data_IF_200831125426
#
_entry.id   IF_200831125426
#
_cell.length_a   1.000
_cell.length_b   1.000
_cell.length_c   1.000
_cell.angle_alpha   90.00
_cell.angle_beta   90.00
_cell.angle_gamma   90.00
#
_symmetry.space_group_name_H-M   'P 1'
#
loop_
_entity.id
_entity.type
_entity.pdbx_description
1 polymer ?
#
# COMPACT_ATOMS: atom_id res chain seq x y z
N UNK A 1 -8.73 44.62 48.70
CA UNK A 1 -8.20 43.35 49.22
C UNK A 1 -9.06 42.11 48.37
N UNK A 2 -8.38 41.42 47.42
CA UNK A 2 -8.47 40.88 46.52
C UNK A 2 -7.80 39.75 46.80
N UNK A 3 -8.41 38.57 47.05
CA UNK A 3 -7.84 37.30 47.76
C UNK A 3 -7.27 36.83 46.67
N UNK A 4 -5.70 36.53 45.68
CA UNK A 4 -5.04 36.21 44.97
C UNK A 4 -5.20 34.57 45.07
N UNK A 5 -5.78 33.50 44.72
CA UNK A 5 -5.47 32.09 44.56
C UNK A 5 -5.41 31.32 43.77
N UNK A 6 -4.32 31.50 43.99
CA UNK A 6 -3.12 30.67 43.53
C UNK A 6 -2.66 29.51 43.89
N UNK A 7 -3.44 28.52 43.48
CA UNK A 7 -3.20 26.93 43.56
C UNK A 7 -2.58 26.16 42.39
N UNK A 8 -1.45 26.25 42.73
CA UNK A 8 -0.25 25.63 41.70
C UNK A 8 -0.32 24.06 41.55
N UNK A 9 -0.04 23.78 40.41
CA UNK A 9 -0.38 21.81 40.19
C UNK A 9 0.60 21.03 41.35
N UNK A 10 -0.33 20.25 41.99
CA UNK A 10 0.33 19.40 43.22
C UNK A 10 0.84 18.44 42.70
N UNK A 11 2.02 18.68 43.24
CA UNK A 11 3.01 17.16 42.77
C UNK A 11 2.12 15.91 43.13
N UNK A 12 2.51 15.02 41.82
CA UNK A 12 2.24 13.97 42.24
C UNK A 12 2.67 12.60 43.27
N UNK A 13 1.83 12.37 44.24
CA UNK A 13 2.17 11.28 45.00
C UNK A 13 2.59 10.47 44.90
N UNK A 14 3.79 9.98 45.04
CA UNK A 14 4.42 8.79 44.85
C UNK A 14 3.70 7.23 45.22
N UNK A 15 3.30 6.26 44.28
CA UNK A 15 2.56 5.33 44.86
C UNK A 15 3.99 4.44 44.84
N UNK A 16 3.85 3.72 46.56
CA UNK A 16 4.27 3.39 47.22
C UNK A 16 3.74 1.59 47.20
N UNK A 17 3.85 0.14 47.49
CA UNK A 17 3.18 -0.42 47.60
C UNK A 17 4.30 -1.59 47.62
N UNK A 18 3.74 -2.66 48.46
CA UNK A 18 4.31 -3.91 48.66
C UNK A 18 4.28 -4.78 47.40
N UNK A 19 4.66 -4.78 46.41
CA UNK A 19 4.25 -5.79 45.15
C UNK A 19 4.40 -7.19 45.22
N UNK A 20 3.13 -7.82 45.03
CA UNK A 20 2.84 -9.05 44.96
C UNK A 20 2.26 -9.68 43.42
N UNK A 21 2.54 -10.75 42.98
CA UNK A 21 2.00 -11.39 41.86
C UNK A 21 0.18 -11.18 41.91
N UNK A 22 -0.25 -11.23 43.06
CA UNK A 22 -1.68 -11.52 42.86
C UNK A 22 -2.33 -9.87 43.04
N UNK A 23 -1.62 -9.36 43.36
CA UNK A 23 -1.88 -7.50 43.41
C UNK A 23 -1.86 -6.94 42.07
N UNK A 24 -0.83 -7.44 41.54
CA UNK A 24 -0.50 -7.09 39.95
C UNK A 24 -1.78 -7.65 39.17
N UNK A 25 -1.74 -8.68 39.02
CA UNK A 25 -2.82 -9.51 38.40
C UNK A 25 -4.28 -9.13 38.48
N UNK A 26 -4.50 -8.53 39.52
CA UNK A 26 -5.75 -7.91 39.91
C UNK A 26 -5.80 -6.29 40.07
N UNK A 27 -4.82 -5.85 39.34
CA UNK A 27 -4.79 -4.52 39.40
C UNK A 27 -5.10 -4.00 38.12
N UNK A 28 -6.44 -3.30 38.00
CA UNK A 28 -7.04 -2.96 36.67
C UNK A 28 -6.35 -1.43 36.58
N UNK A 29 -5.63 -1.82 35.17
CA UNK A 29 -5.22 -0.50 34.70
C UNK A 29 -6.00 0.86 34.59
N UNK A 30 -5.35 2.11 35.39
CA UNK A 30 -6.52 3.04 35.08
C UNK A 30 -5.38 4.29 34.20
N UNK A 31 -6.49 4.97 33.46
CA UNK A 31 -5.82 6.13 32.77
C UNK A 31 -4.99 7.54 34.10
N UNK A 32 -3.87 8.00 33.78
CA UNK A 32 -2.70 7.82 32.74
C UNK A 32 -2.28 6.72 33.07
N UNK A 33 -0.97 6.37 32.93
CA UNK A 33 0.16 5.58 32.69
C UNK A 33 0.14 5.20 34.31
N UNK A 34 0.74 4.51 35.37
CA UNK A 34 1.52 4.66 36.76
C UNK A 34 2.77 3.71 36.34
N UNK A 35 3.06 4.30 37.25
CA UNK A 35 4.44 3.71 38.39
C UNK A 35 4.52 3.54 39.91
N UNK A 36 4.44 2.42 40.12
CA UNK A 36 4.29 1.31 41.65
C UNK A 36 5.59 1.31 42.17
N UNK A 37 5.58 2.18 43.09
CA UNK A 37 7.47 1.57 43.96
C UNK A 37 7.22 0.52 44.65
N UNK A 38 7.89 -0.30 44.42
CA UNK A 38 8.32 -1.67 45.40
C UNK A 38 8.54 -1.19 46.71
N UNK A 39 8.05 -1.50 47.88
CA UNK A 39 8.89 -1.44 49.49
C UNK A 39 9.59 -2.68 49.71
N UNK A 40 9.67 -3.72 48.96
CA UNK A 40 10.47 -4.95 48.97
C UNK A 40 12.08 -4.65 48.07
N UNK A 41 11.76 -3.88 47.38
CA UNK A 41 13.20 -3.25 46.91
C UNK A 41 13.21 -1.78 46.05
N UNK A 42 14.17 -0.99 47.06
CA UNK A 42 13.55 0.60 46.51
C UNK A 42 13.53 1.43 45.86
N UNK A 43 14.48 0.56 44.70
CA UNK A 43 14.54 0.67 43.28
C UNK A 43 14.08 0.37 41.94
N UNK A 44 13.10 -0.72 42.32
CA UNK A 44 12.34 -1.97 41.65
C UNK A 44 10.84 -1.02 41.61
N UNK A 45 10.47 -0.60 40.27
CA UNK A 45 9.33 0.37 40.01
C UNK A 45 8.78 -0.83 38.86
N UNK A 46 6.87 -0.70 38.95
CA UNK A 46 6.43 -1.52 38.03
C UNK A 46 5.40 -0.47 37.40
N UNK A 47 6.13 -0.27 35.88
CA UNK A 47 5.51 0.33 34.93
C UNK A 47 3.70 0.01 34.66
N UNK A 48 2.59 0.89 34.93
CA UNK A 48 1.49 -0.06 34.12
C UNK A 48 0.65 1.06 33.13
N UNK A 49 1.20 1.19 31.86
CA UNK A 49 1.14 1.26 30.07
C UNK A 49 -0.50 1.56 30.43
N UNK A 50 -0.31 2.62 29.63
CA UNK A 50 -1.80 3.04 29.18
C UNK A 50 -2.77 1.66 28.41
N UNK A 51 -1.96 0.55 28.13
CA UNK A 51 -2.63 -0.65 27.24
C UNK A 51 -3.09 -1.62 28.37
N UNK A 52 -2.63 -1.08 29.76
CA UNK A 52 -2.04 -2.16 30.90
C UNK A 52 -0.79 -3.37 30.71
N UNK A 53 0.03 -2.97 29.92
CA UNK A 53 1.24 -3.85 30.17
C UNK A 53 1.93 -3.23 31.44
N UNK A 54 2.27 -4.21 32.42
CA UNK A 54 2.99 -3.81 33.36
C UNK A 54 4.60 -4.59 33.07
N UNK A 55 4.98 -3.65 33.51
CA UNK A 55 6.54 -3.95 33.14
C UNK A 55 7.38 -3.36 34.45
N UNK A 56 8.35 -4.13 34.65
CA UNK A 56 9.21 -3.80 36.14
C UNK A 56 10.55 -2.93 35.49
N UNK A 57 11.17 -1.65 36.19
CA UNK A 57 12.26 -0.84 35.85
C UNK A 57 12.75 -1.23 37.12
N UNK A 58 14.34 -0.65 37.07
CA UNK A 58 15.35 -0.40 38.32
C UNK A 58 15.53 0.91 37.82
N UNK A 59 14.74 1.81 39.07
CA UNK A 59 15.09 3.11 39.01
C UNK A 59 16.79 3.62 39.81
N UNK A 60 17.68 3.99 38.55
CA UNK A 60 19.20 4.27 39.07
C UNK A 60 19.39 5.81 38.96
N UNK A 61 20.33 6.19 39.48
CA UNK A 61 21.20 7.60 38.78
C UNK A 61 22.25 7.79 37.89
N UNK A 62 22.10 7.96 37.19
CA UNK A 62 23.10 8.41 36.01
C UNK A 62 24.71 9.11 36.36
N UNK A 63 25.62 9.55 35.84
CA UNK A 63 26.42 9.56 35.88
C UNK A 63 26.59 11.06 36.18
N UNK A 64 25.72 11.72 35.57
CA UNK A 64 25.05 13.00 35.66
C UNK A 64 24.23 13.81 36.89
N UNK A 65 24.22 12.49 37.48
CA UNK A 65 22.95 12.68 38.94
C UNK A 65 21.70 12.70 38.65
N UNK A 66 21.40 12.34 37.54
CA UNK A 66 19.83 12.12 36.96
C UNK A 66 19.10 11.12 36.88
N UNK A 67 17.95 11.23 37.35
CA UNK A 67 17.36 9.91 37.98
C UNK A 67 16.71 8.98 36.38
N UNK A 68 17.27 7.95 36.21
CA UNK A 68 16.93 6.84 35.46
C UNK A 68 16.03 5.81 35.33
N UNK A 69 15.49 5.28 34.63
CA UNK A 69 14.77 3.63 34.38
C UNK A 69 15.40 2.86 33.52
N UNK A 70 15.43 1.69 34.30
CA UNK A 70 16.05 0.47 33.11
C UNK A 70 14.92 -0.57 33.02
N UNK A 71 14.56 -0.96 31.95
CA UNK A 71 13.57 -1.79 32.13
C UNK A 71 14.10 -3.43 32.20
N UNK A 72 13.49 -4.37 33.12
CA UNK A 72 14.44 -5.51 33.36
C UNK A 72 13.60 -6.55 33.11
N UNK A 73 12.03 -6.52 32.82
CA UNK A 73 11.32 -7.19 31.83
C UNK A 73 10.21 -7.14 32.01
N UNK A 74 8.85 -7.41 31.45
CA UNK A 74 7.41 -7.80 31.68
C UNK A 74 7.22 -8.60 32.67
N UNK A 75 6.13 -8.04 33.34
CA UNK A 75 5.48 -8.76 34.58
C UNK A 75 5.14 -10.02 33.40
N UNK A 76 4.76 -11.38 34.38
CA UNK A 76 4.25 -12.78 33.46
C UNK A 76 4.18 -13.83 35.11
N UNK A 77 2.95 -13.89 34.94
CA UNK A 77 2.63 -15.18 36.46
C UNK A 77 3.67 -16.10 36.11
N UNK A 78 3.88 -16.77 35.13
CA UNK A 78 4.70 -18.01 34.86
C UNK A 78 6.06 -17.80 34.29
N UNK A 79 6.77 -16.92 34.47
CA UNK A 79 7.71 -16.61 33.61
C UNK A 79 8.72 -15.54 34.54
N UNK A 80 7.95 -14.59 34.87
CA UNK A 80 8.83 -13.30 35.49
C UNK A 80 7.95 -12.36 36.19
N UNK A 81 7.94 -12.94 37.54
CA UNK A 81 6.64 -12.70 38.66
C UNK A 81 8.02 -11.16 39.53
N UNK A 82 7.34 -11.06 40.49
CA UNK A 82 7.95 -10.12 41.32
C UNK A 82 9.19 -10.46 42.02
N UNK A 83 9.17 -11.80 42.50
CA UNK A 83 10.53 -12.53 42.79
C UNK A 83 11.93 -12.55 42.40
N UNK A 84 11.29 -13.19 40.62
CA UNK A 84 12.22 -13.04 39.75
C UNK A 84 12.54 -11.31 39.61
N UNK A 85 11.86 -10.11 39.51
CA UNK A 85 11.93 -9.10 39.16
C UNK A 85 13.19 -8.38 40.45
N UNK A 86 12.92 -8.08 41.58
CA UNK A 86 13.77 -8.19 42.62
C UNK A 86 15.10 -8.73 42.65
N UNK A 87 15.08 -10.00 42.03
CA UNK A 87 16.41 -11.03 41.74
C UNK A 87 17.47 -10.21 40.71
N UNK A 88 16.60 -9.57 40.05
CA UNK A 88 17.33 -9.30 38.87
C UNK A 88 17.42 -7.71 39.09
N UNK A 89 16.32 -6.91 39.89
CA UNK A 89 17.00 -5.50 40.12
C UNK A 89 18.13 -5.55 41.20
N UNK A 90 18.07 -6.27 42.31
CA UNK A 90 19.85 -6.32 43.13
C UNK A 90 20.79 -7.07 42.15
N UNK A 91 20.76 -7.55 40.86
CA UNK A 91 21.61 -8.08 40.39
C UNK A 91 21.87 -6.76 39.23
N UNK A 92 21.10 -5.71 39.23
CA UNK A 92 21.52 -4.67 38.62
C UNK A 92 22.57 -4.16 38.73
N UNK A 93 23.82 -3.53 38.23
CA UNK A 93 24.82 -2.81 38.24
C UNK A 93 24.54 -1.44 37.72
N UNK A 94 24.46 0.02 37.99
CA UNK A 94 24.20 1.13 37.04
C UNK A 94 25.49 1.39 36.47
N UNK A 95 26.43 0.87 37.18
CA UNK A 95 27.94 1.48 36.16
C UNK A 95 27.92 0.75 34.73
N UNK A 96 27.86 -0.52 35.20
CA UNK A 96 27.68 -0.97 33.57
C UNK A 96 26.98 -0.69 32.67
N UNK A 97 25.20 -0.17 33.91
CA UNK A 97 24.52 0.26 32.01
C UNK A 97 24.81 1.57 31.50
N UNK A 98 25.58 2.21 32.49
CA UNK A 98 26.04 3.71 32.27
C UNK A 98 27.13 3.62 30.95
N UNK A 99 27.98 2.29 31.54
CA UNK A 99 29.39 1.81 30.16
C UNK A 99 28.47 1.65 28.81
N UNK A 100 27.51 0.47 28.60
CA UNK A 100 26.54 0.64 27.85
C UNK A 100 26.29 1.35 27.14
N UNK A 101 26.30 2.64 27.68
CA UNK A 101 25.64 3.80 27.43
C UNK A 101 26.88 4.53 26.54
N UNK A 102 27.82 4.32 26.66
CA UNK A 102 29.46 4.86 26.03
C UNK A 102 30.63 4.00 26.31
N UNK A 103 31.35 3.07 25.75
CA UNK A 103 32.42 2.62 25.20
C UNK A 103 32.78 1.51 24.50
N UNK A 104 31.60 0.30 24.83
CA UNK A 104 32.18 -1.28 24.77
C UNK A 104 31.25 -1.71 24.20
N UNK A 105 30.60 -1.35 23.06
CA UNK A 105 29.45 -2.28 22.40
C UNK A 105 30.30 -2.31 21.34
N UNK A 106 29.68 -3.72 20.95
CA UNK A 106 29.85 -4.28 19.37
C UNK A 106 29.64 -2.84 18.32
N UNK A 107 30.83 -3.02 17.51
CA UNK A 107 30.86 -1.52 16.34
C UNK A 107 29.51 -1.50 15.73
N UNK A 108 28.64 -2.44 15.28
CA UNK A 108 27.63 -2.83 15.01
C UNK A 108 25.88 -2.31 16.01
N UNK A 109 26.04 -2.58 17.29
CA UNK A 109 25.01 -1.83 18.16
C UNK A 109 25.33 -0.35 18.73
N UNK A 110 27.09 -0.05 18.49
CA UNK A 110 27.32 1.23 18.71
C UNK A 110 26.35 2.32 17.72
N UNK A 111 26.50 1.72 16.33
CA UNK A 111 25.87 2.38 15.10
C UNK A 111 23.99 2.89 15.25
N UNK A 112 23.76 1.55 15.35
CA UNK A 112 21.96 1.41 16.17
C UNK A 112 21.69 2.34 17.03
N UNK A 113 22.05 2.51 18.11
CA UNK A 113 22.33 3.17 19.24
C UNK A 113 21.87 4.84 19.14
N UNK A 114 23.20 5.42 18.05
CA UNK A 114 23.24 6.59 17.24
C UNK A 114 22.57 7.53 15.62
N UNK A 115 22.30 5.98 15.35
CA UNK A 115 21.88 5.98 13.72
C UNK A 115 20.66 7.11 13.62
N UNK A 116 21.05 7.66 12.58
CA UNK A 116 19.16 8.65 12.69
C UNK A 116 18.91 7.64 11.66
N UNK A 117 17.23 8.55 11.87
CA UNK A 117 15.90 7.69 11.26
C UNK A 117 16.19 7.46 9.71
N UNK A 118 16.45 8.43 8.73
CA UNK A 118 17.05 8.50 7.90
C UNK A 118 18.87 7.30 7.39
N UNK A 119 19.55 7.45 8.16
CA UNK A 119 20.30 5.98 8.06
C UNK A 119 19.42 4.67 8.00
N UNK A 120 18.89 4.39 9.19
CA UNK A 120 18.27 3.34 9.33
C UNK A 120 17.42 3.28 8.03
N UNK A 121 16.53 4.02 7.42
CA UNK A 121 15.41 3.81 6.53
C UNK A 121 16.46 3.50 5.43
N UNK A 122 17.38 4.43 4.73
CA UNK A 122 18.79 3.50 3.95
C UNK A 122 18.73 2.30 3.73
N UNK A 123 19.31 1.58 4.86
CA UNK A 123 19.85 0.45 5.31
C UNK A 123 18.28 -0.47 5.03
N UNK A 124 17.05 0.10 5.48
CA UNK A 124 16.23 -0.83 5.30
C UNK A 124 15.97 -0.83 3.86
N UNK A 125 16.10 0.14 3.18
CA UNK A 125 15.55 0.26 1.55
C UNK A 125 16.39 -0.99 0.93
N UNK A 126 17.91 -0.68 1.41
CA UNK A 126 18.75 -1.91 0.61
C UNK A 126 18.75 -3.03 1.21
N UNK A 127 18.43 -3.41 2.25
CA UNK A 127 18.22 -4.94 2.56
C UNK A 127 17.10 -5.20 2.45
N UNK A 128 16.16 -4.96 2.58
CA UNK A 128 14.63 -5.31 2.62
C UNK A 128 13.65 -4.72 1.61
N UNK A 129 13.75 -4.26 1.14
CA UNK A 129 12.63 -2.82 0.79
C UNK A 129 13.22 -3.23 -1.13
N UNK A 130 14.55 -3.67 -1.16
CA UNK A 130 15.05 -3.49 -2.26
C UNK A 130 14.24 -5.29 -3.38
N UNK A 131 14.45 -5.70 -2.13
CA UNK A 131 13.37 -7.18 -2.78
C UNK A 131 11.95 -7.19 -2.94
N UNK A 132 11.24 -5.87 -2.91
CA UNK A 132 10.35 -5.80 -3.20
C UNK A 132 9.52 -5.02 -4.31
N UNK A 133 8.46 -6.38 -4.80
CA UNK A 133 8.05 -5.36 -6.29
C UNK A 133 8.12 -4.16 -6.55
N UNK A 134 7.92 -3.50 -4.81
CA UNK A 134 6.92 -1.97 -4.90
C UNK A 134 8.32 -1.06 -4.08
N UNK A 135 9.75 -1.83 -4.62
CA UNK A 135 10.56 -1.04 -3.65
C UNK A 135 10.95 0.46 -4.23
N UNK A 136 10.83 0.47 -5.01
CA UNK A 136 10.50 2.17 -5.93
C UNK A 136 9.93 2.84 -5.23
N UNK A 137 8.47 2.99 -5.40
CA UNK A 137 7.87 3.86 -5.01
C UNK A 137 7.49 3.63 -3.32
N UNK A 138 8.32 2.56 -2.83
CA UNK A 138 8.54 2.38 -1.24
C UNK A 138 9.11 3.43 -0.58
N UNK A 139 10.96 3.10 -1.36
CA UNK A 139 11.83 3.88 -1.63
C UNK A 139 11.83 5.63 -1.85
N UNK A 140 10.54 5.88 -2.40
CA UNK A 140 10.48 7.19 -2.78
C UNK A 140 8.97 8.02 -1.92
N UNK A 141 8.28 6.76 -1.01
CA UNK A 141 7.56 7.42 -0.21
C UNK A 141 7.91 7.79 1.29
N UNK A 142 9.20 7.01 1.58
CA UNK A 142 10.14 7.12 2.57
C UNK A 142 11.20 8.34 2.81
N UNK A 143 11.68 8.26 1.39
CA UNK A 143 12.46 10.12 1.08
C UNK A 143 11.95 11.57 0.80
N UNK A 144 10.18 11.00 0.60
CA UNK A 144 9.63 12.51 0.40
C UNK A 144 8.71 12.53 1.61
N UNK A 145 8.18 11.78 2.21
CA UNK A 145 7.58 11.94 3.20
C UNK A 145 7.73 11.59 4.77
N UNK A 146 8.87 10.86 4.47
CA UNK A 146 9.63 10.32 6.36
C UNK A 146 10.74 10.55 6.70
N UNK A 147 11.40 11.07 5.98
CA UNK A 147 13.18 11.64 5.63
C UNK A 147 12.94 13.02 6.26
N UNK A 148 12.29 14.05 5.29
CA UNK A 148 11.73 15.45 5.59
C UNK A 148 11.78 15.70 7.32
N UNK A 149 10.68 14.61 7.59
CA UNK A 149 10.44 14.88 9.42
C UNK A 149 10.50 14.04 10.02
N UNK A 150 11.28 13.30 9.85
CA UNK A 150 11.67 12.13 10.75
C UNK A 150 13.69 11.95 10.75
N UNK A 151 13.92 11.92 9.46
CA UNK A 151 15.35 11.96 9.38
C UNK A 151 17.07 12.23 10.15
N UNK A 152 16.62 13.22 10.83
CA UNK A 152 17.69 13.96 11.19
C UNK A 152 17.75 13.46 13.04
N UNK A 153 16.25 12.63 13.13
CA UNK A 153 16.29 12.00 14.40
C UNK A 153 17.32 10.78 14.75
N UNK A 154 17.68 10.60 16.24
CA UNK A 154 18.20 9.17 16.26
C UNK A 154 16.95 8.02 16.45
N UNK A 155 16.93 7.16 15.83
CA UNK A 155 16.16 6.07 15.19
C UNK A 155 15.52 5.66 16.96
N UNK A 156 16.19 5.18 17.72
CA UNK A 156 15.92 4.65 18.88
C UNK A 156 14.94 5.50 19.86
N UNK A 157 15.00 7.05 19.47
CA UNK A 157 14.45 8.42 20.00
C UNK A 157 12.99 8.52 19.32
N UNK A 158 12.64 7.51 18.73
CA UNK A 158 11.75 7.94 17.68
C UNK A 158 10.02 7.90 19.10
N UNK A 159 9.60 8.86 19.45
CA UNK A 159 8.43 8.53 20.22
C UNK A 159 6.88 8.46 19.16
N UNK A 160 6.10 7.76 19.56
CA UNK A 160 4.41 7.98 19.19
C UNK A 160 3.70 8.90 18.83
N UNK A 161 4.38 10.48 19.92
CA UNK A 161 3.90 11.37 19.11
C UNK A 161 4.53 11.93 17.85
N UNK A 162 5.77 11.90 17.84
CA UNK A 162 6.17 12.02 16.63
C UNK A 162 5.69 11.77 14.99
N UNK A 163 5.55 10.07 15.06
CA UNK A 163 4.86 9.27 13.73
C UNK A 163 3.18 10.09 13.92
N UNK A 164 2.37 10.05 15.13
CA UNK A 164 1.35 10.32 15.37
C UNK A 164 1.43 12.13 14.77
N UNK A 165 2.30 12.96 14.85
CA UNK A 165 2.18 14.58 14.26
C UNK A 165 2.46 14.28 12.94
N UNK A 166 3.16 13.09 12.24
CA UNK A 166 3.33 13.33 10.91
C UNK A 166 1.97 12.86 10.30
N UNK A 167 1.31 11.62 11.08
CA UNK A 167 0.69 11.16 10.05
C UNK A 167 -0.65 12.26 10.05
N UNK A 168 -1.03 12.84 11.20
CA UNK A 168 -1.87 14.33 10.84
C UNK A 168 -1.44 15.26 10.03
N UNK A 169 -0.26 15.90 9.95
CA UNK A 169 -0.01 16.52 8.63
C UNK A 169 -0.29 15.91 7.27
N UNK A 170 0.16 15.11 7.33
CA UNK A 170 0.01 14.02 6.13
C UNK A 170 -1.17 13.85 5.48
N UNK A 171 -2.01 13.97 6.95
CA UNK A 171 -3.54 13.57 6.08
C UNK A 171 -4.46 15.01 6.00
N UNK A 172 -3.79 15.99 6.41
CA UNK A 172 -3.88 17.29 5.76
C UNK A 172 -3.66 17.28 4.36
N UNK A 173 -2.20 17.53 4.50
CA UNK A 173 -1.79 18.01 3.02
C UNK A 173 -1.80 17.01 1.85
N UNK A 174 -1.94 15.55 2.05
CA UNK A 174 -2.09 14.73 1.27
C UNK A 174 -2.99 13.52 1.07
N UNK A 175 -4.08 13.71 2.44
CA UNK A 175 -5.59 12.86 2.43
C UNK A 175 -5.04 11.66 3.18
N UNK A 176 -6.26 11.53 3.63
CA UNK A 176 -5.93 10.10 4.61
C UNK A 176 -5.85 9.12 4.44
N UNK A 177 -5.34 8.43 3.02
CA UNK A 177 -4.98 7.41 2.59
C UNK A 177 -4.07 7.12 2.51
N UNK A 178 -3.05 8.30 2.15
CA UNK A 178 -1.14 8.44 2.04
C UNK A 178 -1.12 8.24 3.48
N UNK A 179 -1.37 9.27 4.52
CA UNK A 179 -0.95 9.64 5.97
C UNK A 179 -0.99 7.97 6.58
N UNK A 180 -2.38 7.14 5.74
CA UNK A 180 -2.13 5.82 6.59
C UNK A 180 -1.56 4.74 5.71
N UNK A 181 -0.97 4.99 4.68
CA UNK A 181 0.28 4.08 3.89
C UNK A 181 1.72 4.56 4.92
N UNK A 182 1.71 5.75 4.63
CA UNK A 182 3.34 6.58 5.71
C UNK A 182 3.32 5.63 6.95
N UNK A 183 2.17 6.20 7.70
CA UNK A 183 2.02 5.28 9.30
C UNK A 183 2.81 4.07 9.39
N UNK A 184 2.28 3.19 8.35
CA UNK A 184 2.36 1.72 8.17
C UNK A 184 3.74 1.41 7.81
N UNK A 185 4.26 2.23 6.50
CA UNK A 185 5.85 2.55 6.67
C UNK A 185 6.74 2.77 7.26
N UNK A 186 6.74 3.80 8.42
CA UNK A 186 7.11 3.99 9.79
C UNK A 186 7.19 2.77 10.26
N UNK A 187 6.09 1.85 10.54
CA UNK A 187 6.28 0.92 11.69
C UNK A 187 6.54 -0.48 10.86
N UNK A 188 6.58 -0.57 9.84
CA UNK A 188 7.53 -1.45 9.04
C UNK A 188 8.90 -1.55 9.66
N UNK A 189 9.42 -0.40 9.16
CA UNK A 189 10.91 -0.22 9.27
C UNK A 189 11.47 -0.69 11.31
N UNK A 190 10.18 0.21 12.14
CA UNK A 190 10.14 -0.25 13.17
C UNK A 190 10.04 -1.35 14.06
N UNK A 191 9.11 -2.28 13.50
CA UNK A 191 8.87 -3.70 13.50
C UNK A 191 9.90 -4.99 13.11
N UNK A 192 10.79 -4.17 11.70
CA UNK A 192 12.01 -4.87 11.11
C UNK A 192 13.16 -4.77 12.15
N UNK A 193 13.79 -3.37 12.80
CA UNK A 193 14.59 -3.57 13.92
C UNK A 193 14.52 -4.27 15.15
N UNK A 194 13.11 -4.62 15.95
CA UNK A 194 12.49 -4.68 16.39
C UNK A 194 12.72 -6.92 16.17
N UNK A 195 12.47 -7.28 15.03
CA UNK A 195 12.59 -8.11 14.80
C UNK A 195 13.73 -9.09 14.46
N UNK A 196 14.94 -8.11 14.29
CA UNK A 196 16.15 -8.33 13.88
C UNK A 196 17.21 -8.59 15.43
N UNK A 197 16.36 -7.72 16.62
CA UNK A 197 17.08 -8.18 17.79
C UNK A 197 18.15 -7.29 18.03
N UNK A 198 19.02 -6.35 16.83
CA UNK A 198 20.02 -5.90 16.97
C UNK A 198 20.42 -5.22 17.84
N UNK A 199 19.11 -4.57 18.49
CA UNK A 199 19.49 -3.57 20.22
C UNK A 199 18.70 -4.42 21.06
N UNK A 200 19.57 -4.86 21.84
CA UNK A 200 18.78 -5.86 23.21
C UNK A 200 17.90 -4.41 23.74
N UNK A 201 17.03 -5.43 24.12
CA UNK A 201 15.17 -4.60 24.62
C UNK A 201 15.03 -3.37 23.68
N UNK A 202 14.80 -3.23 22.51
CA UNK A 202 14.35 -2.37 21.87
C UNK A 202 12.93 -3.05 21.25
N UNK A 203 11.91 -1.54 21.74
CA UNK A 203 10.59 -2.49 21.69
C UNK A 203 9.97 -1.25 20.46
N UNK A 204 9.37 -1.54 19.64
CA UNK A 204 8.36 -0.17 18.63
C UNK A 204 7.96 0.76 19.82
N UNK A 205 7.59 1.52 19.82
CA UNK A 205 6.93 2.74 19.81
C UNK A 205 5.49 2.73 19.57
N UNK A 206 5.33 2.26 18.55
CA UNK A 206 4.45 1.98 17.91
C UNK A 206 3.65 0.62 17.76
N UNK A 207 4.59 -0.08 18.92
CA UNK A 207 3.69 -1.90 18.76
C UNK A 207 2.20 -1.77 19.14
N UNK A 208 1.48 -0.76 20.26
CA UNK A 208 0.55 -0.66 20.45
C UNK A 208 -0.77 0.33 19.77
N UNK A 209 -2.07 0.02 19.38
CA UNK A 209 -2.79 0.34 19.09
C UNK A 209 -4.09 0.42 20.05
N UNK A 210 -4.43 1.21 20.96
CA UNK A 210 -5.65 1.05 21.61
C UNK A 210 -6.86 1.02 20.67
N UNK A 211 -7.19 0.02 21.45
CA UNK A 211 -8.88 -0.52 20.53
C UNK A 211 -9.64 0.61 20.58
N UNK A 212 -9.36 1.21 19.44
CA UNK A 212 -10.40 2.46 19.14
C UNK A 212 -12.21 2.23 20.00
N UNK A 213 -12.66 2.42 20.75
CA UNK A 213 -14.22 1.91 20.76
C UNK A 213 -15.23 2.82 19.50
N UNK A 214 -15.82 2.30 18.67
CA UNK A 214 -15.97 2.99 17.83
C UNK A 214 -16.01 1.70 16.47
N UNK A 215 -16.79 1.15 15.88
CA UNK A 215 -17.03 0.33 14.85
C UNK A 215 -17.07 1.31 13.32
N UNK A 216 -16.39 2.14 13.41
CA UNK A 216 -15.94 2.87 11.95
C UNK A 216 -15.03 2.55 11.10
N UNK A 217 -15.18 1.00 11.26
CA UNK A 217 -14.25 0.49 9.60
C UNK A 217 -14.63 1.89 8.49
N UNK A 218 -14.41 2.64 8.44
CA UNK A 218 -14.71 3.37 7.09
C UNK A 218 -14.74 2.33 6.13
N UNK A 219 -15.91 2.27 5.36
CA UNK A 219 -16.27 1.36 4.21
C UNK A 219 -14.64 2.11 3.42
N UNK A 220 -13.71 1.05 2.91
CA UNK A 220 -12.25 1.54 1.78
C UNK A 220 -13.43 2.08 0.51
N UNK A 221 -13.35 3.49 0.49
CA UNK A 221 -13.95 4.41 -0.25
C UNK A 221 -13.45 3.42 -1.45
N UNK A 222 -13.17 2.89 -2.04
CA UNK A 222 -13.81 2.08 -3.60
C UNK A 222 -14.95 2.60 -3.96
N UNK A 223 -14.58 3.58 -4.51
CA UNK A 223 -16.20 4.13 -5.14
C UNK A 223 -16.34 2.98 -6.27
N UNK A 224 -17.76 2.35 -6.16
CA UNK A 224 -18.17 1.50 -6.73
C UNK A 224 -18.78 2.33 -8.23
N UNK A 225 -17.76 2.73 -9.09
CA UNK A 225 -18.47 2.85 -10.36
C UNK A 225 -18.33 1.99 -11.33
N UNK A 226 -20.19 2.02 -12.01
CA UNK A 226 -20.43 1.59 -13.01
C UNK A 226 -20.41 3.03 -14.01
N UNK A 227 -20.04 2.76 -15.35
CA UNK A 227 -20.84 3.39 -16.41
C UNK A 227 -22.31 2.95 -16.83
N UNK A 228 -23.72 4.10 -16.95
CA UNK A 228 -24.41 3.76 -17.34
C UNK A 228 -24.26 3.56 -19.16
N UNK A 229 -25.50 3.46 -20.16
CA UNK A 229 -25.28 3.09 -21.41
C UNK A 229 -25.22 4.71 -21.85
N UNK A 230 -25.49 5.78 -21.59
CA UNK A 230 -25.66 6.75 -21.58
C UNK A 230 -24.22 7.81 -21.87
N UNK A 231 -23.93 7.34 -21.07
CA UNK A 231 -21.92 7.44 -20.39
C UNK A 231 -21.53 6.49 -21.25
N UNK A 232 -21.55 5.26 -21.75
CA UNK A 232 -21.07 4.69 -22.45
C UNK A 232 -20.74 5.29 -23.77
N UNK A 233 -22.16 5.64 -24.44
CA UNK A 233 -22.20 5.52 -25.45
C UNK A 233 -21.08 7.18 -25.64
N UNK A 234 -21.44 8.01 -24.91
CA UNK A 234 -20.49 9.53 -24.72
C UNK A 234 -19.04 8.89 -24.44
N UNK A 235 -18.47 8.19 -23.64
CA UNK A 235 -17.08 7.76 -23.28
C UNK A 235 -16.50 7.27 -25.07
N UNK A 236 -17.59 5.90 -25.55
CA UNK A 236 -17.37 5.54 -26.34
C UNK A 236 -17.26 6.55 -28.07
N UNK A 237 -17.85 7.71 -27.93
CA UNK A 237 -17.78 8.36 -29.06
C UNK A 237 -16.41 9.67 -28.78
N UNK A 238 -16.17 9.86 -27.49
CA UNK A 238 -15.00 10.71 -27.49
C UNK A 238 -13.81 10.04 -27.65
N UNK A 239 -13.54 8.96 -26.90
CA UNK A 239 -13.05 8.08 -27.71
C UNK A 239 -12.20 7.49 -29.08
N UNK A 240 -13.63 7.62 -29.50
CA UNK A 240 -13.19 7.45 -31.03
C UNK A 240 -13.00 9.10 -31.93
N UNK A 241 -13.12 10.05 -31.02
CA UNK A 241 -13.24 11.15 -31.95
C UNK A 241 -11.68 11.70 -31.61
N UNK A 242 -11.32 11.47 -30.47
CA UNK A 242 -9.75 11.29 -29.60
C UNK A 242 -8.45 10.69 -30.56
N UNK A 243 -9.39 9.57 -31.25
CA UNK A 243 -8.13 8.74 -32.09
C UNK A 243 -7.33 8.07 -31.37
N UNK A 244 -5.90 7.89 -32.13
CA UNK A 244 -4.70 7.65 -31.66
C UNK A 244 -4.56 6.13 -30.53
N UNK A 245 -3.56 6.58 -30.02
CA UNK A 245 -3.23 5.14 -29.42
C UNK A 245 -4.23 5.19 -27.95
N UNK A 246 -4.81 6.57 -27.56
CA UNK A 246 -5.23 6.66 -26.25
C UNK A 246 -7.23 6.13 -26.00
N UNK A 247 -7.39 6.81 -27.36
CA UNK A 247 -8.77 6.42 -27.63
C UNK A 247 -8.95 4.81 -28.28
N UNK A 248 -7.82 4.41 -28.81
CA UNK A 248 -7.95 3.08 -28.96
C UNK A 248 -7.98 2.26 -27.17
N UNK A 249 -6.94 2.67 -26.66
CA UNK A 249 -6.55 2.27 -25.60
C UNK A 249 -7.74 2.17 -24.31
N UNK A 250 -8.80 3.28 -24.75
CA UNK A 250 -9.81 2.96 -23.76
C UNK A 250 -10.69 2.01 -24.13
N UNK A 251 -11.07 2.08 -25.69
CA UNK A 251 -12.13 0.93 -26.31
C UNK A 251 -11.81 -0.34 -25.63
N UNK A 252 -10.57 -0.58 -25.95
CA UNK A 252 -9.85 -1.79 -25.81
C UNK A 252 -9.44 -2.30 -24.11
N UNK A 253 -9.94 -1.64 -23.59
CA UNK A 253 -10.14 -1.64 -21.90
C UNK A 253 -11.45 -2.03 -21.54
N UNK A 254 -12.31 -1.64 -22.36
CA UNK A 254 -13.50 -1.96 -21.99
C UNK A 254 -13.91 -3.14 -22.49
N UNK A 255 -13.59 -3.55 -23.65
CA UNK A 255 -13.53 -4.65 -24.58
C UNK A 255 -12.87 -5.98 -24.36
N UNK A 256 -12.13 -5.89 -23.42
CA UNK A 256 -11.06 -6.57 -22.96
C UNK A 256 -11.06 -6.97 -21.63
N UNK A 257 -11.36 -6.65 -20.97
CA UNK A 257 -11.86 -6.47 -19.36
C UNK A 257 -10.40 -6.69 -18.64
N UNK A 258 -9.01 -6.09 -19.32
CA UNK A 258 -7.84 -6.42 -18.66
C UNK A 258 -8.08 -4.63 -18.12
N UNK A 259 -6.42 -5.09 -16.81
CA UNK A 259 -5.87 -4.09 -16.21
C UNK A 259 -4.96 -3.14 -17.09
N UNK A 260 -5.33 -2.02 -17.15
CA UNK A 260 -4.91 -0.84 -17.44
C UNK A 260 -3.02 -1.06 -18.00
N UNK A 261 -2.71 -1.40 -16.92
CA UNK A 261 -1.12 -1.87 -17.36
C UNK A 261 -0.64 -2.88 -18.01
N UNK A 262 -1.51 -3.82 -18.50
CA UNK A 262 -1.37 -5.37 -18.84
C UNK A 262 -1.61 -4.66 -20.47
N UNK A 263 -2.60 -3.85 -20.65
CA UNK A 263 -2.79 -3.37 -22.56
C UNK A 263 -1.58 -2.72 -22.39
N UNK A 264 -1.13 -1.29 -21.46
CA UNK A 264 -0.45 -0.45 -21.81
C UNK A 264 1.22 -0.81 -22.28
N UNK A 265 1.53 -2.10 -21.90
CA UNK A 265 3.04 -2.41 -22.03
C UNK A 265 2.64 -3.82 -22.77
N UNK A 266 1.07 -4.15 -23.30
CA UNK A 266 1.07 -5.18 -24.40
C UNK A 266 1.93 -4.86 -25.62
N UNK A 267 2.59 -6.19 -26.19
CA UNK A 267 3.64 -6.03 -27.29
C UNK A 267 2.69 -6.39 -28.92
N UNK A 268 3.22 -5.95 -29.88
CA UNK A 268 2.50 -7.00 -30.99
C UNK A 268 2.29 -7.78 -30.95
N UNK A 269 4.50 -8.41 -30.57
CA UNK A 269 3.93 -9.80 -30.75
C UNK A 269 3.52 -10.66 -29.75
N UNK A 270 2.65 -10.16 -29.26
CA UNK A 270 1.73 -11.19 -28.06
C UNK A 270 0.49 -11.48 -28.65
N UNK A 271 0.25 -10.56 -30.01
CA UNK A 271 -1.03 -10.99 -30.41
C UNK A 271 -0.74 -11.74 -31.84
N UNK A 272 -1.42 -13.24 -31.69
CA UNK A 272 -0.86 -14.17 -32.87
C UNK A 272 -2.55 -14.48 -33.10
N UNK A 273 -2.60 -14.26 -34.44
CA UNK A 273 -4.36 -15.11 -35.06
C UNK A 273 -5.01 -14.71 -34.24
N UNK A 274 -5.22 -13.14 -33.56
CA UNK A 274 -6.49 -12.51 -33.29
C UNK A 274 -6.56 -12.97 -31.16
N UNK A 275 -5.37 -14.03 -31.12
CA UNK A 275 -5.15 -14.39 -29.42
C UNK A 275 -4.33 -13.81 -29.09
N UNK A 276 -4.99 -12.55 -27.95
CA UNK A 276 -3.73 -11.90 -27.04
C UNK A 276 -2.81 -12.79 -25.87
N UNK A 277 -2.03 -13.18 -26.22
CA UNK A 277 -0.63 -14.22 -25.06
C UNK A 277 -0.29 -13.13 -23.80
N UNK A 278 -0.61 -12.74 -22.85
CA UNK A 278 -0.60 -11.57 -21.62
C UNK A 278 0.67 -12.46 -21.26
N UNK A 279 1.74 -12.13 -21.10
CA UNK A 279 3.11 -12.75 -20.78
C UNK A 279 3.32 -12.07 -19.51
N UNK A 280 3.23 -12.47 -18.30
CA UNK A 280 3.50 -12.18 -16.68
C UNK A 280 5.68 -11.72 -16.22
N UNK A 281 6.41 -11.65 -17.87
CA UNK A 281 7.31 -11.55 -17.36
C UNK A 281 7.61 -9.46 -16.67
N UNK A 282 6.71 -9.00 -17.23
CA UNK A 282 6.40 -7.78 -15.99
C UNK A 282 5.77 -7.46 -15.08
N UNK A 283 5.57 -8.57 -14.42
CA UNK A 283 4.88 -9.08 -12.88
C UNK A 283 3.68 -8.54 -12.45
N UNK A 284 2.88 -7.93 -13.55
CA UNK A 284 1.59 -7.02 -13.57
C UNK A 284 0.09 -8.12 -13.91
N UNK A 285 0.52 -8.89 -15.00
CA UNK A 285 -0.72 -10.38 -14.44
C UNK A 285 -0.33 -11.53 -13.73
N UNK A 286 -1.14 -10.99 -12.32
CA UNK A 286 -1.49 -11.69 -11.51
C UNK A 286 -2.72 -12.35 -11.92
N UNK A 287 -2.87 -14.36 -12.23
CA UNK A 287 -3.19 -14.82 -12.26
C UNK A 287 -3.65 -15.70 -13.69
N UNK A 288 -5.27 -16.46 -13.85
CA UNK A 288 -5.48 -17.58 -15.26
C UNK A 288 -5.68 -16.92 -16.30
N UNK A 289 -5.62 -15.39 -16.60
CA UNK A 289 -6.16 -14.31 -17.72
C UNK A 289 -4.99 -14.38 -18.76
N UNK A 290 -4.20 -15.62 -18.81
CA UNK A 290 -2.76 -15.37 -19.60
C UNK A 290 -3.10 -15.42 -21.32
N UNK A 291 -4.29 -15.73 -21.64
CA UNK A 291 -4.37 -15.93 -22.91
C UNK A 291 -5.94 -15.57 -23.28
N UNK A 292 -6.28 -14.63 -23.91
CA UNK A 292 -7.49 -13.81 -24.19
C UNK A 292 -7.89 -14.27 -26.24
N UNK A 293 -8.54 -14.90 -26.64
CA UNK A 293 -9.33 -14.57 -27.93
C UNK A 293 -9.69 -13.16 -27.85
N UNK A 294 -9.55 -12.05 -28.91
CA UNK A 294 -9.82 -11.29 -29.02
C UNK A 294 -10.93 -11.18 -29.38
N UNK A 295 -12.30 -10.61 -29.17
CA UNK A 295 -13.65 -10.12 -29.87
C UNK A 295 -13.12 -9.40 -31.48
N UNK A 296 -14.05 -9.59 -32.31
CA UNK A 296 -13.54 -9.09 -33.81
C UNK A 296 -13.85 -7.63 -33.91
N UNK A 297 -14.98 -6.78 -33.03
CA UNK A 297 -14.43 -4.99 -32.52
C UNK A 297 -12.78 -4.67 -32.19
N UNK A 298 -12.33 -5.63 -30.65
CA UNK A 298 -11.45 -5.48 -30.75
C UNK A 298 -10.42 -5.34 -31.95
N UNK A 299 -10.32 -6.73 -32.08
CA UNK A 299 -9.10 -6.69 -33.55
C UNK A 299 -8.81 -5.53 -34.61
N UNK A 300 -10.96 -5.00 -34.67
CA UNK A 300 -10.55 -4.42 -35.73
C UNK A 300 -9.84 -2.58 -35.13
N UNK A 301 -9.93 -2.30 -34.04
CA UNK A 301 -9.33 -1.09 -33.02
C UNK A 301 -8.11 -1.40 -32.89
N UNK A 302 -8.05 -2.66 -33.14
CA UNK A 302 -5.91 -3.04 -32.89
C UNK A 302 -5.54 -2.54 -34.45
N UNK A 303 -6.63 -3.24 -35.36
CA UNK A 303 -5.83 -3.12 -36.67
C UNK A 303 -6.08 -1.90 -37.47
N UNK A 304 -6.71 -1.01 -36.31
CA UNK A 304 -6.64 0.66 -36.90
C UNK A 304 -5.86 1.54 -36.06
N UNK A 305 -4.87 0.93 -34.83
CA UNK A 305 -3.72 1.25 -34.64
C UNK A 305 -2.48 2.04 -35.33
N UNK A 306 -1.99 3.26 -35.16
CA UNK A 306 -0.61 3.10 -36.03
C UNK A 306 0.43 2.46 -35.16
N UNK A 307 1.46 1.52 -36.19
CA UNK A 307 2.16 0.87 -36.10
C UNK A 307 3.97 1.94 -36.54
N UNK A 308 4.41 2.19 -35.37
CA UNK A 308 5.32 3.01 -35.50
C UNK A 308 6.64 1.95 -36.02
N UNK A 309 7.95 2.35 -36.60
CA UNK A 309 8.85 1.27 -36.50
C UNK A 309 9.60 1.22 -35.10
N UNK A 310 9.99 0.17 -35.42
CA UNK A 310 11.29 0.30 -34.07
C UNK A 310 10.76 -0.01 -32.85
N UNK A 311 8.94 0.53 -32.96
CA UNK A 311 8.50 -0.03 -31.37
C UNK A 311 7.68 -1.05 -31.37
N UNK A 312 7.95 -2.28 -30.46
CA UNK A 312 7.49 -3.25 -29.89
C UNK A 312 5.84 -3.47 -29.32
N UNK A 313 5.88 -1.85 -28.84
CA UNK A 313 4.59 -1.50 -27.98
C UNK A 313 3.13 -1.36 -28.36
N UNK A 314 2.24 -1.49 -28.47
CA UNK A 314 0.61 -1.50 -29.29
C UNK A 314 0.61 -0.33 -28.93
N UNK A 315 0.93 0.41 -27.61
CA UNK A 315 0.68 1.62 -26.95
C UNK A 315 2.29 2.06 -26.89
N UNK A 316 2.78 2.19 -27.48
CA UNK A 316 3.93 2.98 -27.80
C UNK A 316 4.16 4.39 -27.98
N UNK A 317 5.30 5.18 -26.85
CA UNK A 317 5.52 6.36 -27.07
C UNK A 317 6.88 6.45 -27.05
N UNK A 318 7.58 7.71 -28.36
CA UNK A 318 8.77 7.90 -28.10
C UNK A 318 9.27 8.94 -26.96
N UNK A 319 10.31 8.76 -26.10
CA UNK A 319 10.70 9.61 -25.10
C UNK A 319 12.10 9.65 -25.18
N UNK A 320 12.47 10.56 -25.35
CA UNK A 320 14.14 10.41 -25.91
C UNK A 320 14.86 9.40 -26.54
N UNK A 321 14.67 9.62 -27.81
CA UNK A 321 14.90 8.27 -28.87
C UNK A 321 14.79 6.93 -28.39
N UNK A 322 13.54 6.36 -27.20
CA UNK A 322 13.44 5.69 -26.74
C UNK A 322 12.48 5.45 -26.68
N UNK A 323 12.14 3.72 -27.27
CA UNK A 323 10.15 3.73 -27.25
C UNK A 323 9.51 3.22 -25.47
N UNK A 324 8.59 3.43 -25.19
CA UNK A 324 8.23 3.13 -23.81
C UNK A 324 6.70 2.35 -24.00
N UNK A 325 6.22 2.16 -22.94
CA UNK A 325 5.13 1.78 -22.44
C UNK A 325 4.43 3.42 -22.30
N UNK A 326 3.07 3.68 -22.63
CA UNK A 326 2.46 4.34 -22.45
C UNK A 326 1.96 4.64 -21.07
N UNK A 327 2.25 6.53 -20.83
CA UNK A 327 1.73 6.42 -19.43
C UNK A 327 0.83 7.78 -18.97
N UNK A 328 0.93 8.65 -20.35
CA UNK A 328 0.42 9.80 -19.57
C UNK A 328 -1.14 10.20 -19.27
N UNK A 329 -1.83 9.02 -18.91
CA UNK A 329 -2.78 8.45 -18.64
C UNK A 329 -3.83 9.72 -17.86
N UNK A 330 -3.69 10.05 -17.42
CA UNK A 330 -4.53 11.48 -16.28
C UNK A 330 -4.60 13.48 -17.61
N UNK A 331 -3.57 13.32 -18.41
CA UNK A 331 -3.42 13.97 -19.31
C UNK A 331 -4.65 13.70 -20.22
N UNK A 332 -4.00 12.83 -21.14
CA UNK A 332 -5.06 12.45 -21.84
C UNK A 332 -6.68 11.96 -21.67
N UNK A 333 -6.75 11.50 -20.43
CA UNK A 333 -8.07 11.29 -20.01
C UNK A 333 -8.87 12.70 -20.13
N UNK A 334 -7.86 13.82 -19.21
CA UNK A 334 -8.71 14.83 -19.23
C UNK A 334 -8.73 16.10 -20.68
N UNK A 335 -8.23 15.59 -21.88
CA UNK A 335 -8.66 15.88 -22.94
C UNK A 335 -9.22 15.19 -23.33
N UNK A 336 -9.60 13.91 -23.08
CA UNK A 336 -10.85 12.87 -23.91
C UNK A 336 -11.96 13.38 -23.10
N UNK A 337 -12.08 14.32 -21.76
CA UNK A 337 -13.48 14.40 -21.12
C UNK A 337 -13.83 15.81 -22.02
N UNK A 338 -13.02 16.60 -22.46
CA UNK A 338 -13.27 17.78 -23.09
C UNK A 338 -14.07 17.85 -24.27
N UNK A 339 -13.85 16.52 -25.12
CA UNK A 339 -14.81 15.82 -25.80
C UNK A 339 -16.44 15.41 -25.65
N UNK A 340 -16.35 14.92 -24.63
CA UNK A 340 -17.95 14.59 -24.04
C UNK A 340 -18.89 15.79 -24.63
N UNK A 341 -19.95 15.48 -25.36
CA UNK A 341 -21.31 16.20 -24.89
C UNK A 341 -22.02 16.80 -24.49
N UNK A 342 -21.77 16.65 -23.35
CA UNK A 342 -22.11 16.90 -21.77
C UNK A 342 -21.34 16.72 -20.54
N UNK A 343 -21.36 16.98 -19.75
CA UNK A 343 -20.62 16.74 -18.28
C UNK A 343 -20.94 15.51 -17.79
N UNK A 344 -19.83 14.80 -17.44
CA UNK A 344 -19.89 13.21 -16.98
C UNK A 344 -19.11 13.22 -15.35
N UNK A 345 -20.21 13.05 -14.47
CA UNK A 345 -19.66 12.36 -13.30
C UNK A 345 -18.14 11.63 -13.28
N UNK A 346 -17.18 12.31 -12.35
CA UNK A 346 -15.91 11.62 -12.36
C UNK A 346 -15.68 10.20 -12.47
N UNK A 347 -15.14 9.63 -13.26
CA UNK A 347 -14.36 7.81 -13.66
C UNK A 347 -13.14 7.82 -14.35
N UNK A 348 -12.88 6.74 -14.01
CA UNK A 348 -11.02 6.35 -13.98
C UNK A 348 -11.27 5.27 -14.65
N UNK A 349 -10.22 4.79 -15.84
CA UNK A 349 -9.87 3.49 -16.58
C UNK A 349 -9.69 2.34 -15.77
N UNK A 350 -10.14 2.26 -14.63
CA UNK A 350 -10.10 0.82 -14.00
C UNK A 350 -11.45 0.61 -13.49
N UNK A 351 -12.73 2.13 -13.54
CA UNK A 351 -14.18 1.94 -14.12
C UNK A 351 -14.64 1.21 -14.72
N UNK A 352 -13.57 1.76 -16.24
CA UNK A 352 -14.17 0.63 -17.39
C UNK A 352 -14.16 -0.96 -17.30
N UNK A 353 -13.36 -1.39 -16.47
CA UNK A 353 -12.87 -2.76 -16.39
C UNK A 353 -14.13 -3.43 -15.35
N UNK A 354 -14.52 -2.58 -14.75
CA UNK A 354 -15.72 -3.13 -13.64
C UNK A 354 -16.89 -2.90 -14.39
N UNK A 355 -17.46 -2.01 -15.13
CA UNK A 355 -18.11 -1.98 -16.12
C UNK A 355 -18.23 -2.72 -16.82
N UNK A 356 -16.74 -3.22 -17.40
CA UNK A 356 -17.04 -4.43 -18.12
C UNK A 356 -17.07 -5.76 -17.29
N UNK A 357 -17.26 -5.77 -16.53
CA UNK A 357 -17.75 -7.03 -15.18
C UNK A 357 -19.22 -7.42 -15.01
N UNK A 358 -19.64 -6.22 -15.09
CA UNK A 358 -20.87 -5.72 -14.87
C UNK A 358 -21.78 -5.92 -15.59
N UNK A 359 -21.25 -5.02 -16.87
CA UNK A 359 -21.99 -6.06 -18.31
C UNK A 359 -21.98 -7.03 -18.79
N UNK A 360 -21.17 -7.98 -18.28
CA UNK A 360 -20.63 -9.72 -18.34
C UNK A 360 -21.86 -10.34 -17.64
N UNK A 361 -22.23 -9.44 -16.45
CA UNK A 361 -23.24 -10.16 -15.19
C UNK A 361 -24.72 -9.79 -15.77
N UNK A 362 -25.05 -8.51 -16.79
CA UNK A 362 -26.28 -8.06 -17.02
C UNK A 362 -26.40 -8.82 -18.35
N UNK A 363 -26.11 -9.48 -19.08
CA UNK A 363 -26.14 -10.19 -20.06
C UNK A 363 -26.31 -11.87 -19.68
N UNK A 364 -26.12 -12.02 -18.16
CA UNK A 364 -26.37 -13.48 -17.76
C UNK A 364 -24.58 -14.34 -17.90
N UNK A 365 -23.13 -13.76 -18.12
CA UNK A 365 -22.21 -14.40 -17.66
C UNK A 365 -22.01 -14.66 -16.23
N UNK A 366 -21.72 -15.75 -16.25
CA UNK A 366 -21.63 -16.11 -14.94
C UNK A 366 -20.40 -15.58 -13.78
N UNK A 367 -20.54 -15.45 -12.57
CA UNK A 367 -19.57 -14.86 -12.00
C UNK A 367 -18.28 -15.59 -11.95
N UNK A 368 -18.03 -17.00 -11.94
CA UNK A 368 -17.02 -17.42 -12.25
C UNK A 368 -16.07 -17.41 -13.47
N UNK A 369 -16.73 -17.37 -14.96
CA UNK A 369 -16.35 -16.46 -16.18
C UNK A 369 -16.18 -15.04 -15.94
N UNK A 370 -16.77 -14.62 -15.48
CA UNK A 370 -16.43 -13.18 -15.37
C UNK A 370 -15.06 -13.54 -14.64
N UNK A 371 -14.78 -13.37 -13.29
CA UNK A 371 -13.83 -13.12 -13.00
C UNK A 371 -12.40 -13.67 -13.33
N UNK A 372 -13.03 -14.88 -14.29
CA UNK A 372 -11.17 -15.42 -14.92
C UNK A 372 -11.28 -14.35 -16.04
N UNK A 373 -12.54 -14.14 -17.02
CA UNK A 373 -11.99 -12.80 -17.61
C UNK A 373 -11.35 -11.72 -17.28
N UNK A 374 -11.38 -11.57 -16.55
CA UNK A 374 -10.49 -10.37 -15.16
C UNK A 374 -9.16 -10.95 -14.73
N UNK A 375 -9.04 -12.61 -14.98
CA UNK A 375 -7.80 -12.80 -14.25
C UNK A 375 -7.50 -12.34 -13.10
N UNK A 376 -8.69 -12.69 -11.99
CA UNK A 376 -8.85 -13.19 -10.86
C UNK A 376 -8.83 -14.41 -10.60
N UNK A 377 -7.61 -14.63 -9.50
CA UNK A 377 -7.38 -16.18 -8.85
C UNK A 377 -8.30 -16.41 -8.53
N UNK A 378 -9.21 -17.55 -9.03
CA UNK A 378 -10.45 -18.23 -8.27
C UNK A 378 -10.44 -18.64 -6.99
N UNK A 379 -11.41 -18.61 -5.47
CA UNK A 379 -10.72 -18.79 -4.40
C UNK A 379 -10.83 -20.44 -4.15
N UNK A 380 -10.21 -21.23 -2.87
CA UNK A 380 -10.23 -22.59 -2.89
C UNK A 380 -9.63 -23.50 -3.89
N UNK A 381 -10.10 -24.85 -3.89
CA UNK A 381 -9.75 -25.82 -4.97
C UNK A 381 -9.74 -25.80 -5.94
N UNK A 382 -10.63 -25.27 -6.48
CA UNK A 382 -10.92 -24.91 -7.59
C UNK A 382 -9.72 -24.08 -8.78
N UNK A 383 -8.39 -23.93 -8.04
CA UNK A 383 -7.34 -23.74 -8.81
C UNK A 383 -6.49 -24.74 -9.61
N UNK A 384 -6.89 -25.90 -8.82
CA UNK A 384 -6.22 -27.42 -9.71
C UNK A 384 -7.08 -28.02 -10.95
N UNK A 385 -8.44 -27.51 -10.89
CA UNK A 385 -9.52 -27.67 -11.86
C UNK A 385 -9.60 -26.87 -13.38
N UNK A 386 -9.11 -27.12 -13.83
CA UNK A 386 -9.44 -26.84 -15.30
C UNK A 386 -8.66 -25.40 -16.11
N UNK A 387 -7.56 -26.09 -16.54
CA UNK A 387 -7.19 -24.43 -17.71
C UNK A 387 -7.69 -24.65 -19.14
N UNK A 388 -8.48 -25.73 -19.73
CA UNK A 388 -8.70 -25.77 -20.83
C UNK A 388 -10.36 -25.36 -20.74
N UNK A 389 -10.90 -25.63 -20.00
CA UNK A 389 -12.57 -24.87 -20.23
C UNK A 389 -12.46 -23.36 -20.18
N UNK A 390 -11.65 -23.06 -19.30
CA UNK A 390 -11.92 -21.53 -19.54
C UNK A 390 -11.31 -20.56 -20.68
N UNK A 391 -10.43 -21.49 -21.31
CA UNK A 391 -10.19 -20.46 -22.63
C UNK A 391 -11.22 -20.19 -23.87
N UNK A 392 -11.69 -21.10 -23.62
CA UNK A 392 -14.04 -21.09 -24.70
C UNK A 392 -14.39 -20.27 -24.08
N UNK A 393 -14.73 -20.04 -22.86
CA UNK A 393 -15.72 -19.43 -21.73
C UNK A 393 -15.37 -18.03 -21.88
N UNK A 394 -14.15 -17.50 -21.85
CA UNK A 394 -13.45 -16.24 -22.07
C UNK A 394 -13.45 -16.22 -23.45
N UNK A 395 -13.53 -16.22 -24.45
CA UNK A 395 -13.50 -16.36 -25.57
C UNK A 395 -14.99 -15.85 -25.90
N UNK A 396 -15.97 -16.75 -25.42
CA UNK A 396 -17.44 -16.30 -25.61
C UNK A 396 -17.91 -15.37 -24.77
N UNK A 397 -17.59 -14.98 -23.52
CA UNK A 397 -17.55 -14.19 -22.69
C UNK A 397 -17.27 -12.77 -23.38
N UNK A 398 -16.41 -12.65 -23.50
CA UNK A 398 -15.32 -11.14 -24.32
C UNK A 398 -16.52 -10.77 -26.01
N UNK A 399 -16.81 -11.93 -26.16
CA UNK A 399 -17.43 -11.84 -27.48
C UNK A 399 -18.83 -11.06 -27.33
N UNK A 400 -19.65 -11.52 -26.45
CA UNK A 400 -20.81 -11.41 -25.99
C UNK A 400 -20.99 -10.18 -25.55
N UNK A 401 -19.70 -9.94 -24.69
CA UNK A 401 -19.55 -8.39 -24.16
C UNK A 401 -19.28 -7.71 -25.07
N UNK A 402 -18.31 -7.73 -25.89
CA UNK A 402 -17.86 -7.07 -27.53
C UNK A 402 -19.14 -6.82 -28.04
N UNK A 403 -20.05 -7.42 -28.52
CA UNK A 403 -21.70 -7.37 -29.19
C UNK A 403 -22.67 -6.59 -28.57
N UNK A 404 -22.57 -6.51 -27.03
CA UNK A 404 -23.22 -6.22 -26.05
C UNK A 404 -22.99 -4.86 -26.19
N UNK A 405 -21.63 -4.53 -25.68
CA UNK A 405 -21.05 -3.03 -26.54
C UNK A 405 -21.56 -2.40 -26.99
N UNK A 406 -21.22 -2.99 -28.47
CA UNK A 406 -21.83 -2.56 -29.96
C UNK A 406 -23.51 -2.09 -30.15
N UNK A 407 -24.28 -3.10 -29.35
CA UNK A 407 -25.35 -2.28 -29.25
C UNK A 407 -25.74 -1.59 -28.55
N UNK A 408 -25.19 -0.53 -27.37
CA UNK A 408 -25.17 0.03 -26.54
C UNK A 408 -24.63 1.42 -27.52
N UNK A 409 -23.73 1.13 -28.02
CA UNK A 409 -23.07 2.65 -28.55
C UNK A 409 -23.04 2.65 -29.81
N UNK A 410 -24.45 1.79 -30.53
CA UNK A 410 -25.08 1.94 -31.93
C UNK A 410 -23.73 1.32 -32.93
N UNK A 411 -23.09 0.74 -32.81
CA UNK A 411 -22.54 0.22 -33.78
C UNK A 411 -23.50 -1.18 -34.68
N UNK A 412 -23.08 -1.31 -35.99
CA UNK A 412 -23.61 -2.16 -36.77
C UNK A 412 -23.25 -3.58 -36.25
N UNK A 413 -24.16 -4.45 -36.22
CA UNK A 413 -23.84 -5.74 -35.60
C UNK A 413 -22.68 -6.64 -36.72
N UNK A 414 -21.71 -7.15 -36.52
CA UNK A 414 -20.64 -7.70 -36.90
C UNK A 414 -20.77 -8.64 -38.32
N UNK A 415 -21.35 -8.34 -39.35
CA UNK A 415 -21.39 -9.35 -40.25
C UNK A 415 -20.21 -10.40 -40.65
N UNK A 416 -18.96 -10.26 -39.97
CA UNK A 416 -18.37 -11.63 -40.30
C UNK A 416 -17.47 -11.90 -41.04
N UNK A 417 -17.49 -10.91 -41.80
CA UNK A 417 -16.61 -10.74 -43.24
C UNK A 417 -14.97 -10.70 -42.42
N UNK A 418 -13.82 -11.69 -43.29
CA UNK A 418 -12.89 -11.60 -42.63
C UNK A 418 -12.11 -10.21 -43.40
N UNK A 419 -11.52 -9.69 -42.69
CA UNK A 419 -11.11 -8.68 -42.61
C UNK A 419 -9.85 -8.63 -43.92
N UNK A 420 -9.86 -7.46 -45.15
CA UNK A 420 -8.99 -7.50 -46.01
C UNK A 420 -8.05 -7.38 -45.55
N UNK A 421 -7.34 -7.66 -46.85
CA UNK A 421 -5.62 -7.67 -46.51
C UNK A 421 -4.81 -6.59 -45.38
N UNK A 422 -4.08 -7.13 -44.35
CA UNK A 422 -3.39 -6.30 -43.82
C UNK A 422 -2.88 -5.21 -44.54
N UNK A 423 -3.47 -3.64 -44.45
CA UNK A 423 -2.88 -2.51 -44.90
C UNK A 423 -1.83 -2.08 -43.71
N UNK A 424 -0.90 -1.98 -44.02
CA UNK A 424 0.38 -1.60 -43.44
C UNK A 424 0.37 0.05 -42.74
N UNK A 425 -0.42 0.21 -41.63
CA UNK A 425 -0.38 1.58 -41.15
C UNK A 425 1.15 1.77 -40.76
N UNK A 426 1.90 2.38 -41.32
CA UNK A 426 2.92 2.10 -40.64
C UNK A 426 3.45 3.55 -41.15
N UNK A 427 3.35 4.52 -40.11
CA UNK A 427 3.77 5.83 -39.64
C UNK A 427 4.97 6.55 -39.59
N UNK A 428 5.72 7.12 -40.49
CA UNK A 428 7.31 7.32 -40.51
C UNK A 428 7.36 8.71 -39.81
N UNK A 429 8.00 8.90 -38.77
CA UNK A 429 7.93 9.72 -37.47
C UNK A 429 8.15 11.33 -38.14
N UNK A 430 8.13 11.59 -38.97
CA UNK A 430 8.18 12.96 -39.79
C UNK A 430 6.66 13.92 -39.17
N UNK A 431 5.62 13.40 -39.12
CA UNK A 431 4.40 13.57 -38.48
C UNK A 431 3.99 14.47 -37.37
N UNK A 432 4.54 13.29 -35.95
CA UNK A 432 4.33 13.72 -35.05
C UNK A 432 4.99 14.62 -34.00
N UNK A 433 5.56 16.04 -34.54
CA UNK A 433 6.13 17.00 -34.16
C UNK A 433 5.09 18.37 -34.34
N UNK A 434 4.04 18.53 -33.76
CA UNK A 434 3.55 19.57 -33.23
C UNK A 434 2.40 19.59 -32.28
N UNK A 435 1.64 19.62 -31.58
CA UNK A 435 1.02 20.53 -30.48
C UNK A 435 0.97 20.27 -28.93
#
# INVERSE_FOLDING_TARGET
MSEDTSDGPKAKASRKQRLSDTWISRYKPTLPQEDWFDTGCTDLVLRISYGGAKTFRVRYRDDGGKTRYHSIGRWNPDKFDVDAARQRARKFDPATECKRRGKDLPEDQAWWLSATFEQVIEKYITEVVAHFRTSSETARCYRRYVVPALGSKTFVDLKKTDAGLLRRTMRTENGPRQADIIFALIRSICFWVEDEEVIDGYESPLRYRPKRRGKNKRKSGGRERVLDDDELRMMWQAATQMGGLYGGLVRLLLLTAQRRQCLATAKWSEIVDGVWYIREEDGEAKGTGQVLRLPPLALQILNGLPRIDGCDFIFGVEHNDEFKPFNSFSQRRDEMMELLPRPMPRWTLHDLRRTARTRMEDIGIDMQTGEVVLGHALPGVKRTYIRSSFAEKRADALLRLSEHIAQIVGLPPDQGKPSSPIVTNVVPLSRAKRS
#
